data_IF_956850971077
#
_entry.id   IF_956850971077
#
_cell.length_a   1.000
_cell.length_b   1.000
_cell.length_c   1.000
_cell.angle_alpha   90.00
_cell.angle_beta   90.00
_cell.angle_gamma   90.00
#
_symmetry.space_group_name_H-M   'P 1'
#
loop_
_entity.id
_entity.type
_entity.pdbx_description
1 polymer ?
#
# COMPACT_ATOMS: atom_id res chain seq x y z
N UNK A 1 -8.68 -1.95 5.64
CA UNK A 1 -8.67 -0.50 5.18
C UNK A 1 -9.70 0.17 4.13
N UNK A 2 -10.09 -0.41 2.97
CA UNK A 2 -10.96 0.14 2.34
C UNK A 2 -12.55 0.11 2.95
N UNK A 3 -13.06 -1.03 3.58
CA UNK A 3 -14.56 -0.36 4.48
C UNK A 3 -13.97 0.03 5.41
N UNK A 4 -12.81 0.34 5.95
CA UNK A 4 -12.78 1.00 7.42
C UNK A 4 -12.82 2.92 6.88
N UNK A 5 -12.23 3.31 6.04
CA UNK A 5 -12.29 4.56 5.36
C UNK A 5 -13.55 4.80 4.50
N UNK A 6 -13.93 3.58 3.71
CA UNK A 6 -15.85 4.50 3.48
C UNK A 6 -16.32 4.82 4.07
N UNK A 7 -16.48 4.02 5.59
CA UNK A 7 -17.48 4.22 6.71
C UNK A 7 -17.03 5.82 7.48
N UNK A 8 -15.76 5.52 7.72
CA UNK A 8 -15.11 6.89 8.71
C UNK A 8 -14.11 7.69 8.11
N UNK A 9 -14.42 8.22 6.59
CA UNK A 9 -13.70 9.02 5.79
C UNK A 9 -14.68 10.81 6.38
N UNK A 10 -14.06 11.59 6.45
CA UNK A 10 -14.65 12.84 7.07
C UNK A 10 -14.35 13.84 5.83
N UNK A 11 -15.10 14.92 5.22
CA UNK A 11 -14.47 15.79 4.16
C UNK A 11 -13.81 16.57 4.62
N UNK A 12 -13.09 16.78 3.58
CA UNK A 12 -11.78 18.01 4.02
C UNK A 12 -10.52 17.50 4.94
N UNK A 13 -10.73 16.24 5.19
CA UNK A 13 -9.58 15.38 5.84
C UNK A 13 -9.05 14.28 5.64
N UNK A 14 -7.88 13.50 5.35
CA UNK A 14 -7.38 12.60 5.64
C UNK A 14 -7.53 11.52 6.45
N UNK A 15 -7.30 10.23 6.90
CA UNK A 15 -7.82 9.66 8.21
C UNK A 15 -6.67 8.34 8.53
N UNK A 16 -5.48 8.62 9.32
CA UNK A 16 -4.67 8.02 9.76
C UNK A 16 -5.73 6.69 10.54
N UNK A 17 -6.12 5.28 9.74
CA UNK A 17 -6.31 4.42 10.40
C UNK A 17 -5.88 3.24 11.15
N UNK A 18 -6.19 2.91 12.03
CA UNK A 18 -4.92 2.22 13.27
C UNK A 18 -6.31 0.75 13.78
N UNK A 19 -5.94 -0.21 13.63
CA UNK A 19 -7.12 -1.65 13.63
C UNK A 19 -5.84 -2.55 15.81
N UNK A 20 -7.20 -2.93 16.11
CA UNK A 20 -7.14 -3.19 16.97
C UNK A 20 -7.14 -2.79 18.08
N UNK A 21 -7.66 -1.31 18.53
CA UNK A 21 -9.09 -1.33 18.41
C UNK A 21 -9.28 -0.48 17.24
N UNK A 22 -10.20 -0.40 16.18
CA UNK A 22 -10.57 -0.10 14.79
C UNK A 22 -10.59 1.28 15.47
N UNK A 23 -9.92 2.30 14.58
CA UNK A 23 -9.72 3.67 15.13
C UNK A 23 -9.67 4.41 13.24
N UNK A 24 -10.04 5.50 13.26
CA UNK A 24 -9.74 7.07 12.72
C UNK A 24 -9.75 7.76 13.02
N UNK A 25 -8.43 8.43 12.82
CA UNK A 25 -7.91 9.79 13.51
C UNK A 25 -7.74 10.68 12.42
N UNK A 26 -8.48 12.31 12.09
CA UNK A 26 -8.25 13.09 11.33
C UNK A 26 -6.56 13.29 10.93
N UNK A 27 -6.43 13.28 9.65
CA UNK A 27 -5.06 13.99 9.52
C UNK A 27 -5.34 15.52 8.58
N UNK A 28 -5.25 15.94 9.19
CA UNK A 28 -4.66 17.80 7.58
C UNK A 28 -3.85 18.01 7.29
N UNK A 29 -4.02 18.12 6.08
CA UNK A 29 -2.94 17.83 4.50
C UNK A 29 -2.24 19.37 4.91
N UNK A 30 -1.33 19.72 4.28
CA UNK A 30 -1.56 21.01 3.77
C UNK A 30 -2.22 21.63 2.87
N UNK A 31 -2.32 23.01 3.15
CA UNK A 31 -3.12 24.09 2.14
C UNK A 31 -3.25 23.84 0.81
N UNK A 32 -1.77 23.54 0.22
CA UNK A 32 -1.62 23.19 -1.06
C UNK A 32 -1.22 22.06 -1.67
N UNK A 33 -1.53 21.21 -1.46
CA UNK A 33 -1.64 19.66 -1.18
C UNK A 33 -3.05 19.35 -2.28
N UNK A 34 -2.97 19.28 -3.02
CA UNK A 34 -3.89 18.69 -4.34
C UNK A 34 -3.14 17.34 -4.91
N UNK A 35 -4.40 15.98 -4.10
CA UNK A 35 -4.00 14.86 -4.94
C UNK A 35 -4.25 14.22 -6.49
N UNK A 36 -4.02 13.92 -7.23
CA UNK A 36 -3.65 13.34 -8.38
C UNK A 36 -4.25 12.27 -8.77
N UNK A 37 -5.25 11.50 -9.17
CA UNK A 37 -5.07 9.91 -9.58
C UNK A 37 -5.10 9.46 -11.19
N UNK A 38 -4.44 9.02 -11.34
CA UNK A 38 -4.02 8.77 -13.00
C UNK A 38 -3.75 7.06 -12.94
N UNK A 39 -5.13 6.44 -13.88
CA UNK A 39 -5.45 5.04 -14.38
C UNK A 39 -4.24 4.90 -14.85
N UNK A 40 -3.74 3.44 -15.09
CA UNK A 40 -2.68 2.70 -15.87
C UNK A 40 -3.16 2.29 -16.93
N UNK A 41 -4.57 2.15 -16.74
CA UNK A 41 -5.31 1.75 -17.95
C UNK A 41 -4.99 -0.38 -17.82
N UNK A 42 -4.15 -0.16 -17.18
CA UNK A 42 -4.01 -2.34 -16.78
C UNK A 42 -4.71 -3.03 -16.18
N UNK A 43 -5.80 -3.51 -16.12
CA UNK A 43 -6.53 -4.67 -15.27
C UNK A 43 -5.37 -5.31 -14.42
N UNK A 44 -6.20 -5.31 -13.03
CA UNK A 44 -5.33 -6.53 -12.08
C UNK A 44 -6.67 -7.45 -12.39
N UNK A 45 -7.16 -8.01 -11.79
CA UNK A 45 -8.14 -9.61 -11.75
C UNK A 45 -7.74 -10.18 -10.38
N UNK A 46 -7.80 -9.38 -9.48
CA UNK A 46 -7.08 -9.77 -8.07
C UNK A 46 -8.10 -11.00 -7.61
N UNK A 47 -8.90 -11.31 -7.81
CA UNK A 47 -9.31 -12.39 -7.59
C UNK A 47 -9.67 -13.80 -8.48
N UNK A 48 -8.91 -13.79 -9.82
CA UNK A 48 -8.48 -14.25 -10.84
C UNK A 48 -7.08 -14.87 -10.46
N UNK A 49 -6.04 -14.49 -9.34
CA UNK A 49 -4.55 -14.21 -9.67
C UNK A 49 -4.37 -14.72 -8.16
N UNK A 50 -3.13 -15.61 -7.61
CA UNK A 50 -2.76 -16.01 -6.65
C UNK A 50 -1.46 -14.77 -5.39
N UNK A 51 -1.24 -13.80 -6.64
CA UNK A 51 -0.35 -12.86 -6.08
C UNK A 51 -0.47 -11.92 -4.87
N UNK A 52 -2.09 -11.62 -4.21
CA UNK A 52 -2.25 -10.72 -3.25
C UNK A 52 -1.94 -11.92 -2.13
N UNK A 53 -2.67 -13.11 -2.22
CA UNK A 53 -2.84 -14.03 -1.50
C UNK A 53 -1.27 -14.82 -1.13
N UNK A 54 -0.46 -14.53 -2.33
CA UNK A 54 0.58 -14.79 -2.05
C UNK A 54 1.79 -14.39 -1.10
N UNK A 55 1.61 -12.55 -1.38
CA UNK A 55 2.07 -11.88 -0.64
C UNK A 55 1.67 -11.77 1.30
N UNK A 56 0.78 -12.44 1.71
CA UNK A 56 -0.32 -12.00 2.59
C UNK A 56 0.78 -13.58 3.36
N UNK A 57 0.71 -15.06 3.05
CA UNK A 57 1.26 -15.51 3.08
C UNK A 57 2.69 -15.41 3.45
N UNK A 58 3.70 -14.75 2.96
CA UNK A 58 5.13 -14.66 2.88
C UNK A 58 5.12 -13.56 3.98
N UNK A 59 4.40 -12.66 4.02
CA UNK A 59 4.16 -12.25 5.38
C UNK A 59 4.34 -12.55 6.52
N UNK A 60 2.90 -13.77 6.63
CA UNK A 60 2.63 -14.64 7.91
C UNK A 60 3.75 -15.46 8.24
N UNK A 61 4.80 -16.34 7.40
CA UNK A 61 5.68 -16.87 6.61
C UNK A 61 6.52 -16.31 8.15
N UNK A 62 7.13 -15.28 7.06
CA UNK A 62 8.21 -14.67 7.69
C UNK A 62 7.86 -13.88 9.79
N UNK A 63 6.83 -13.29 9.80
CA UNK A 63 6.66 -13.19 11.16
C UNK A 63 6.29 -14.15 11.90
N UNK A 64 5.97 -15.38 11.38
CA UNK A 64 6.42 -16.41 12.31
C UNK A 64 7.64 -17.26 12.51
N UNK A 65 8.61 -17.06 11.40
CA UNK A 65 9.82 -17.47 11.60
C UNK A 65 10.57 -16.58 12.94
N UNK A 66 10.40 -15.45 12.31
CA UNK A 66 10.61 -14.74 13.84
C UNK A 66 10.41 -14.29 14.66
N UNK A 67 9.13 -14.97 15.23
CA UNK A 67 8.97 -15.01 16.30
C UNK A 67 9.17 -16.55 16.68
N UNK A 68 9.75 -17.81 15.88
CA UNK A 68 10.14 -18.85 16.37
C UNK A 68 11.38 -18.70 17.16
N UNK A 69 12.49 -17.89 15.93
CA UNK A 69 14.00 -17.57 16.33
C UNK A 69 13.75 -17.07 18.33
N UNK A 70 12.75 -16.05 18.07
CA UNK A 70 12.49 -15.09 19.22
C UNK A 70 11.83 -15.94 20.64
N UNK A 71 12.14 -17.03 20.56
CA UNK A 71 11.52 -18.17 21.08
C UNK A 71 10.71 -17.86 21.79
N UNK A 72 8.90 -17.50 20.80
CA UNK A 72 7.86 -17.27 21.31
C UNK A 72 7.28 -18.44 20.55
N UNK A 73 5.52 -18.50 21.22
CA UNK A 73 5.17 -19.76 20.44
C UNK A 73 4.33 -18.80 18.94
N UNK A 74 5.22 -19.02 18.00
CA UNK A 74 5.04 -18.69 16.45
C UNK A 74 3.43 -19.06 16.25
N UNK A 75 2.72 -19.80 17.00
CA UNK A 75 2.18 -20.48 16.32
C UNK A 75 0.24 -19.19 16.42
N UNK A 76 0.63 -18.87 17.49
CA UNK A 76 0.11 -17.64 17.98
C UNK A 76 0.17 -16.15 17.29
N UNK A 77 0.95 -16.35 16.51
CA UNK A 77 1.24 -14.98 16.12
C UNK A 77 1.25 -15.24 14.55
N UNK A 78 0.53 -14.04 13.93
CA UNK A 78 -0.08 -14.09 12.96
C UNK A 78 0.48 -13.00 12.07
N UNK A 79 0.62 -11.55 13.07
CA UNK A 79 0.57 -10.49 11.74
C UNK A 79 1.98 -9.87 12.77
N UNK A 80 2.73 -8.91 11.91
CA UNK A 80 4.01 -8.36 12.56
C UNK A 80 3.88 -7.00 13.59
N UNK A 81 2.54 -6.83 13.45
CA UNK A 81 2.34 -6.04 14.78
C UNK A 81 2.19 -6.96 16.21
N UNK A 82 1.40 -7.65 15.94
CA UNK A 82 1.22 -8.84 17.38
C UNK A 82 2.60 -9.39 17.91
N UNK A 83 3.45 -9.42 16.61
CA UNK A 83 4.80 -9.42 17.28
C UNK A 83 5.64 -8.71 17.82
N UNK A 84 5.54 -7.92 17.01
CA UNK A 84 6.17 -6.15 17.29
C UNK A 84 5.81 -5.83 18.55
N UNK A 85 4.45 -6.31 19.17
CA UNK A 85 4.20 -5.82 20.39
C UNK A 85 4.88 -7.17 21.56
N UNK A 86 5.07 -8.28 21.23
CA UNK A 86 4.92 -8.91 21.98
C UNK A 86 6.50 -8.74 22.33
N UNK A 87 7.32 -8.80 21.43
CA UNK A 87 9.17 -8.32 21.93
C UNK A 87 9.35 -6.72 22.56
N UNK A 88 7.83 -5.89 22.39
CA UNK A 88 8.28 -4.45 22.75
C UNK A 88 9.18 -3.85 22.19
N UNK A 89 9.67 -3.68 20.38
CA UNK A 89 10.06 -2.98 19.46
C UNK A 89 9.65 -1.99 18.78
N UNK A 90 10.70 -1.13 18.18
CA UNK A 90 10.31 -0.36 17.78
C UNK A 90 10.28 -0.90 16.05
N UNK A 91 9.61 -0.02 15.35
CA UNK A 91 9.73 -0.85 14.00
C UNK A 91 11.62 -0.46 12.95
N UNK A 92 12.33 -0.01 13.72
CA UNK A 92 13.84 -0.15 13.28
C UNK A 92 14.30 -1.44 13.72
N UNK A 93 13.89 -1.59 14.90
CA UNK A 93 14.55 -2.74 15.92
C UNK A 93 13.65 -4.48 15.12
N UNK A 94 12.64 -3.80 14.43
CA UNK A 94 12.36 -4.82 13.80
C UNK A 94 12.51 -5.32 12.17
N UNK A 95 13.04 -3.65 11.81
CA UNK A 95 14.02 -4.54 10.81
C UNK A 95 15.10 -4.44 11.10
N UNK A 96 15.47 -4.23 11.84
CA UNK A 96 17.13 -5.25 12.10
C UNK A 96 17.02 -6.46 12.83
N UNK A 97 15.84 -6.87 13.42
CA UNK A 97 15.80 -8.61 13.51
C UNK A 97 15.67 -9.10 11.92
N UNK A 98 14.68 -8.64 11.31
CA UNK A 98 14.56 -9.37 10.13
C UNK A 98 15.83 -9.54 9.10
N UNK A 99 16.41 -8.36 8.84
CA UNK A 99 18.19 -8.45 8.83
C UNK A 99 18.71 -9.67 8.54
N UNK A 100 18.65 -9.64 10.36
CA UNK A 100 19.52 -10.57 11.42
C UNK A 100 19.57 -12.03 11.11
N UNK A 101 17.98 -12.47 10.71
CA UNK A 101 17.31 -13.92 10.53
C UNK A 101 17.03 -14.18 9.61
N UNK A 102 16.26 -13.39 8.88
CA UNK A 102 15.78 -13.43 7.50
C UNK A 102 17.15 -13.17 6.33
N UNK A 103 17.92 -13.98 5.87
CA UNK A 103 18.63 -13.58 5.20
C UNK A 103 19.20 -14.07 3.64
N UNK A 104 18.07 -14.60 3.10
CA UNK A 104 18.15 -15.39 2.50
C UNK A 104 17.24 -14.25 1.41
N UNK A 105 17.19 -14.27 -0.03
CA UNK A 105 16.72 -13.54 -0.95
C UNK A 105 15.01 -14.75 -1.18
N UNK A 106 15.72 -15.83 -1.51
CA UNK A 106 14.29 -16.64 -1.85
C UNK A 106 14.50 -17.76 -0.86
N UNK A 107 13.39 -18.29 -0.37
CA UNK A 107 13.22 -19.51 0.53
C UNK A 107 12.21 -20.21 -0.42
N UNK A 108 13.16 -21.81 -0.37
CA UNK A 108 12.11 -23.10 -1.06
C UNK A 108 11.39 -23.51 0.12
N UNK A 109 10.15 -24.02 -0.31
CA UNK A 109 8.98 -24.93 0.38
C UNK A 109 9.90 -25.81 1.34
N UNK A 110 11.23 -26.77 0.79
CA UNK A 110 11.78 -27.69 1.37
C UNK A 110 12.58 -26.82 2.08
N UNK A 111 13.26 -25.96 2.57
CA UNK A 111 13.62 -25.02 3.14
C UNK A 111 13.00 -24.55 4.35
N UNK A 112 11.77 -24.44 4.37
CA UNK A 112 10.59 -24.06 5.40
C UNK A 112 10.27 -25.06 6.05
N UNK A 113 9.85 -25.86 5.32
CA UNK A 113 9.41 -27.32 6.22
C UNK A 113 10.42 -27.24 7.18
N UNK A 114 11.66 -27.41 6.99
CA UNK A 114 12.74 -27.67 7.73
C UNK A 114 12.86 -26.66 9.24
N UNK A 115 12.88 -25.10 8.23
CA UNK A 115 12.59 -24.07 9.26
C UNK A 115 12.22 -24.29 10.25
N UNK A 116 10.55 -24.61 9.69
CA UNK A 116 9.91 -24.58 11.07
C UNK A 116 9.28 -26.36 11.55
N UNK A 117 10.44 -27.00 11.64
CA UNK A 117 10.21 -28.40 11.97
C UNK A 117 8.77 -28.97 11.68
N UNK A 118 8.86 -28.95 10.31
CA UNK A 118 6.91 -29.22 9.94
C UNK A 118 6.98 -30.07 8.67
N UNK A 119 6.05 -31.37 8.54
CA UNK A 119 5.49 -32.12 7.59
C UNK A 119 4.81 -31.59 6.67
N UNK A 120 4.89 -31.76 5.16
CA UNK A 120 4.23 -31.47 4.30
C UNK A 120 2.91 -30.88 4.58
N UNK A 121 2.04 -31.87 4.95
CA UNK A 121 1.05 -31.52 5.01
C UNK A 121 0.44 -30.49 6.00
N UNK A 122 1.07 -30.36 7.25
CA UNK A 122 0.63 -29.79 7.86
C UNK A 122 1.13 -28.16 7.65
N UNK A 123 2.35 -28.01 6.74
CA UNK A 123 2.80 -26.59 6.30
C UNK A 123 1.78 -25.83 5.78
N UNK A 124 1.23 -27.00 4.88
CA UNK A 124 -0.01 -26.80 3.41
C UNK A 124 -1.21 -26.47 4.43
N UNK A 125 -1.49 -27.24 4.63
CA UNK A 125 -2.87 -27.14 5.93
C UNK A 125 -3.08 -25.47 6.96
N UNK A 126 -1.78 -25.32 7.37
CA UNK A 126 -1.93 -24.89 8.48
C UNK A 126 -1.02 -23.19 7.79
N UNK A 127 -0.11 -23.12 7.42
CA UNK A 127 0.61 -21.72 6.66
C UNK A 127 -0.35 -20.89 5.25
N UNK A 128 -0.26 -22.32 4.56
CA UNK A 128 -0.76 -21.92 3.19
C UNK A 128 -2.27 -21.49 2.57
N UNK A 129 -2.65 -20.54 1.94
CA UNK A 129 -4.05 -20.58 1.77
C UNK A 129 -4.10 -21.51 0.27
N UNK A 130 -5.33 -21.13 0.22
CA UNK A 130 -5.95 -22.89 -1.05
C UNK A 130 -5.29 -22.69 -2.29
N UNK A 131 -5.45 -21.05 -2.72
CA UNK A 131 -4.44 -20.60 -4.12
C UNK A 131 -3.06 -20.63 -3.91
N UNK A 132 -2.70 -20.85 -2.77
CA UNK A 132 -0.91 -20.64 -2.87
C UNK A 132 -0.44 -22.39 -2.60
N UNK A 133 -1.11 -23.38 -2.32
CA UNK A 133 -0.50 -24.25 -1.88
C UNK A 133 0.19 -24.95 -3.24
N UNK A 134 0.15 -24.77 -4.21
CA UNK A 134 1.09 -25.01 -4.96
C UNK A 134 2.33 -23.81 -4.93
N UNK A 135 2.45 -23.06 -4.32
CA UNK A 135 4.19 -22.02 -4.21
C UNK A 135 5.46 -22.63 -3.30
N UNK A 136 6.03 -22.96 -4.63
CA UNK A 136 7.33 -23.69 -3.96
C UNK A 136 8.38 -22.89 -3.65
N UNK A 137 8.08 -21.66 -3.99
CA UNK A 137 9.61 -20.27 -3.60
C UNK A 137 8.52 -19.08 -2.67
N UNK A 138 9.25 -18.58 -1.80
CA UNK A 138 8.60 -17.15 -1.18
C UNK A 138 10.05 -16.27 -0.58
N UNK A 139 9.73 -15.11 -1.02
CA UNK A 139 10.24 -14.03 -0.77
C UNK A 139 10.52 -13.45 1.16
N UNK A 140 10.82 -13.97 1.84
CA UNK A 140 10.09 -13.49 3.47
C UNK A 140 10.68 -12.55 4.15
N UNK A 141 12.44 -11.87 3.81
CA UNK A 141 12.62 -10.98 3.92
C UNK A 141 12.73 -9.95 3.15
N UNK A 142 12.30 -9.39 2.20
CA UNK A 142 11.68 -8.59 1.41
C UNK A 142 10.61 -8.11 2.04
N UNK A 143 9.61 -9.19 2.29
CA UNK A 143 8.32 -8.26 2.59
C UNK A 143 8.12 -8.04 3.94
N UNK A 144 8.58 -8.86 4.53
CA UNK A 144 8.97 -8.30 6.10
C UNK A 144 9.39 -6.67 6.52
N UNK A 145 10.29 -6.41 5.25
CA UNK A 145 11.09 -5.04 5.06
C UNK A 145 10.32 -4.10 4.55
N UNK A 146 9.53 -4.61 3.37
CA UNK A 146 8.49 -3.68 2.62
C UNK A 146 7.40 -3.24 4.13
N UNK A 147 7.38 -4.01 4.61
CA UNK A 147 5.69 -3.61 5.95
C UNK A 147 6.42 -3.33 6.79
N UNK A 148 7.70 -3.13 7.56
CA UNK A 148 8.46 -2.54 8.79
C UNK A 148 8.42 -1.11 8.14
N UNK A 149 9.41 -0.81 6.82
CA UNK A 149 9.34 0.12 6.45
C UNK A 149 8.63 1.61 5.97
N UNK A 150 7.31 1.14 5.09
CA UNK A 150 5.85 1.65 4.97
C UNK A 150 5.65 1.56 6.08
N UNK A 151 5.53 1.24 7.22
CA UNK A 151 4.90 1.29 8.98
C UNK A 151 5.36 3.14 9.23
N UNK A 152 6.95 3.11 9.05
CA UNK A 152 7.73 4.03 9.52
C UNK A 152 7.51 4.81 8.33
N UNK A 153 7.26 4.71 6.99
CA UNK A 153 6.73 6.36 6.05
C UNK A 153 5.46 6.58 6.47
N UNK A 154 4.62 5.39 6.97
CA UNK A 154 3.19 5.73 7.27
C UNK A 154 3.23 7.04 9.12
N UNK A 155 4.08 6.64 9.50
CA UNK A 155 4.14 7.22 10.93
C UNK A 155 4.57 8.94 10.97
N UNK A 156 5.98 8.51 9.83
CA UNK A 156 6.34 10.32 9.04
C UNK A 156 5.46 10.52 8.70
N UNK A 157 4.94 10.43 7.76
CA UNK A 157 3.97 11.42 6.89
C UNK A 157 2.90 11.73 7.77
N UNK A 158 2.22 11.19 8.87
CA UNK A 158 1.18 11.71 9.62
C UNK A 158 1.74 12.50 10.63
N UNK A 159 3.29 12.42 10.94
CA UNK A 159 3.84 13.63 12.35
C UNK A 159 4.33 15.00 10.92
N UNK A 160 4.35 14.59 9.75
CA UNK A 160 4.96 15.57 8.78
C UNK A 160 3.72 16.33 8.39
N UNK A 161 2.21 16.22 8.31
CA UNK A 161 1.41 16.55 8.12
C UNK A 161 0.44 16.96 9.17
N UNK A 162 0.75 16.85 10.49
CA UNK A 162 0.41 17.34 11.64
C UNK A 162 1.09 18.54 11.80
N UNK A 163 2.23 18.66 11.62
CA UNK A 163 3.21 19.80 12.34
C UNK A 163 4.22 20.51 10.91
N UNK A 164 3.39 21.22 9.58
CA UNK A 164 4.14 21.54 9.01
C UNK A 164 4.65 22.79 8.77
N UNK A 165 5.97 22.77 7.82
CA UNK A 165 6.78 23.63 8.14
C UNK A 165 7.02 23.96 6.49
N UNK A 166 7.92 24.64 6.38
CA UNK A 166 8.46 24.89 4.77
C UNK A 166 9.15 23.97 4.30
N UNK A 167 8.79 22.86 3.29
CA UNK A 167 9.09 22.02 2.71
C UNK A 167 8.44 20.41 3.45
N UNK A 168 7.35 20.88 4.04
CA UNK A 168 6.35 20.03 4.51
C UNK A 168 5.92 18.68 2.59
N UNK A 169 5.60 19.66 1.90
CA UNK A 169 5.00 18.72 0.77
C UNK A 169 6.28 18.38 -0.03
N UNK A 170 7.61 18.80 0.14
CA UNK A 170 8.67 17.83 -0.70
C UNK A 170 8.92 17.05 0.17
N UNK A 171 9.12 16.78 1.29
CA UNK A 171 9.13 15.51 2.49
C UNK A 171 7.78 14.34 1.76
N UNK A 172 6.56 14.69 2.22
CA UNK A 172 5.74 13.83 1.70
C UNK A 172 5.62 13.49 0.47
N UNK A 173 6.49 14.10 -0.82
CA UNK A 173 6.61 13.84 -2.18
C UNK A 173 7.61 12.62 -2.08
N UNK A 174 8.41 12.78 -1.37
CA UNK A 174 9.59 11.68 -1.01
C UNK A 174 9.29 10.63 -0.52
N UNK A 175 8.56 10.74 0.57
CA UNK A 175 8.03 9.70 1.36
C UNK A 175 6.53 8.58 0.22
N UNK A 176 6.48 9.37 -0.39
CA UNK A 176 5.37 8.81 -1.47
C UNK A 176 6.49 8.08 -1.84
N UNK A 177 7.34 8.43 -3.14
CA UNK A 177 8.08 7.74 -4.04
C UNK A 177 8.86 6.34 -3.37
N UNK A 178 9.53 7.02 -2.40
CA UNK A 178 10.15 6.13 -1.43
C UNK A 178 9.45 4.32 -1.30
N UNK A 179 8.18 4.56 -0.86
CA UNK A 179 7.14 3.22 -0.72
C UNK A 179 6.97 3.50 -2.35
N UNK A 180 6.46 4.07 -3.52
CA UNK A 180 6.75 3.35 -5.05
C UNK A 180 8.07 1.82 -4.81
N UNK A 181 8.80 2.80 -4.55
CA UNK A 181 10.04 2.10 -5.07
C UNK A 181 10.25 0.87 -3.70
N UNK A 182 9.79 0.89 -2.74
CA UNK A 182 9.49 -0.31 -1.66
C UNK A 182 8.15 -1.38 -2.37
N UNK A 183 7.31 -1.13 -3.07
CA UNK A 183 6.28 -1.71 -3.27
C UNK A 183 6.41 -2.36 -5.08
N UNK A 184 7.68 -1.75 -5.80
CA UNK A 184 8.06 -1.88 -6.67
C UNK A 184 9.34 -3.60 -6.65
N UNK A 185 9.92 -3.03 -5.74
CA UNK A 185 10.92 -3.80 -5.88
C UNK A 185 11.15 -4.77 -4.53
N UNK A 186 10.52 -4.50 -3.34
CA UNK A 186 10.66 -5.24 -1.73
C UNK A 186 9.06 -6.07 -2.12
N UNK A 187 8.36 -5.35 -2.56
CA UNK A 187 7.18 -6.06 -2.89
C UNK A 187 6.50 -6.81 -3.87
N UNK A 188 7.48 -6.53 -5.25
CA UNK A 188 6.82 -6.72 -6.07
C UNK A 188 5.66 -6.97 -6.45
N UNK A 189 4.85 -6.03 -6.31
CA UNK A 189 3.26 -5.50 -6.58
C UNK A 189 3.09 -3.98 -7.83
N UNK A 190 4.43 -3.89 -8.21
CA UNK A 190 4.44 -2.77 -9.07
C UNK A 190 3.39 -3.72 -10.82
N UNK A 191 3.67 -2.46 -11.86
CA UNK A 191 3.47 -2.82 -13.36
C UNK A 191 4.15 -1.80 -14.22
N UNK A 192 4.75 -2.29 -15.42
CA UNK A 192 5.01 -1.01 -16.21
C UNK A 192 4.22 0.22 -16.38
N UNK A 193 3.24 -0.33 -16.32
CA UNK A 193 2.25 1.27 -16.92
C UNK A 193 2.57 1.96 -15.65
N UNK A 194 2.25 1.46 -14.20
CA UNK A 194 2.56 2.03 -12.99
C UNK A 194 3.77 2.71 -12.75
N UNK A 195 5.16 1.99 -13.01
CA UNK A 195 6.57 2.89 -13.15
C UNK A 195 6.36 3.88 -13.95
N UNK A 196 5.72 3.72 -15.34
CA UNK A 196 5.62 4.57 -16.48
C UNK A 196 5.10 6.15 -16.17
N UNK A 197 4.15 6.13 -15.24
CA UNK A 197 3.23 6.88 -14.78
C UNK A 197 4.19 7.80 -13.36
N UNK A 198 4.66 6.78 -12.61
CA UNK A 198 5.72 7.49 -11.42
C UNK A 198 6.70 8.02 -12.00
N UNK A 199 7.40 7.44 -13.31
CA UNK A 199 8.72 8.43 -13.88
C UNK A 199 8.22 9.63 -14.62
N UNK A 200 7.05 9.95 -15.10
CA UNK A 200 6.42 11.27 -15.94
C UNK A 200 5.88 11.59 -14.41
N UNK A 201 5.98 11.52 -13.39
CA UNK A 201 5.22 12.67 -12.29
C UNK A 201 6.63 12.71 -11.80
N UNK A 202 7.75 12.15 -11.93
CA UNK A 202 9.16 12.63 -11.34
C UNK A 202 9.94 14.10 -12.26
N UNK A 203 9.31 13.69 -13.47
CA UNK A 203 9.59 14.72 -14.23
C UNK A 203 8.92 16.42 -14.15
N UNK A 204 7.84 16.62 -13.90
CA UNK A 204 7.28 17.50 -12.91
C UNK A 204 7.75 17.70 -11.21
N UNK A 205 8.31 16.82 -10.77
CA UNK A 205 8.85 17.31 -9.19
C UNK A 205 7.13 17.19 -8.69
N UNK A 206 6.46 16.10 -9.11
CA UNK A 206 5.45 15.26 -8.37
C UNK A 206 5.84 14.16 -7.50
N UNK A 207 5.49 14.07 -6.21
CA UNK A 207 5.62 12.64 -6.01
C UNK A 207 4.12 11.70 -5.89
N UNK A 208 4.45 10.57 -6.41
CA UNK A 208 3.28 9.58 -6.88
C UNK A 208 3.96 8.51 -6.59
N UNK A 209 3.10 6.94 -5.99
CA UNK A 209 3.00 6.01 -5.98
C UNK A 209 1.63 5.50 -6.39
N UNK A 210 1.94 3.52 -6.76
CA UNK A 210 0.75 3.29 -7.10
C UNK A 210 -0.24 3.16 -5.54
N UNK A 211 -1.41 2.95 -5.78
CA UNK A 211 -2.63 2.58 -5.17
C UNK A 211 -3.60 1.73 -4.88
N UNK A 212 -3.63 1.37 -3.68
CA UNK A 212 -4.43 -0.26 -3.95
C UNK A 212 -3.52 -1.55 -3.96
N UNK A 213 -4.04 -2.23 -4.34
CA UNK A 213 -3.52 -3.82 -4.36
C UNK A 213 -1.63 -3.46 -5.00
N UNK A 214 -2.08 -3.07 -6.52
CA UNK A 214 -1.01 -2.91 -7.49
C UNK A 214 -1.08 -4.62 -8.26
N UNK A 215 0.23 -4.58 -9.56
CA UNK A 215 -0.38 -5.31 -10.48
C UNK A 215 -1.42 -4.64 -11.48
N UNK A 216 -1.57 -3.40 -11.14
CA UNK A 216 -2.20 -2.44 -12.12
C UNK A 216 -2.96 -1.50 -11.61
N UNK A 217 -3.75 -1.32 -12.50
CA UNK A 217 -5.15 0.14 -11.44
C UNK A 217 -4.64 1.68 -11.52
N UNK A 218 -4.15 1.88 -10.46
CA UNK A 218 -3.95 3.56 -10.38
C UNK A 218 -2.93 4.20 -9.49
N UNK A 219 -2.68 4.95 -9.53
CA UNK A 219 -1.06 5.70 -9.01
C UNK A 219 -2.23 7.05 -8.21
N UNK A 220 -1.45 7.42 -7.05
CA UNK A 220 -2.01 8.34 -6.40
C UNK A 220 -0.73 9.77 -6.13
N UNK A 221 -0.80 10.58 -6.85
CA UNK A 221 0.05 11.37 -7.07
C UNK A 221 0.12 13.12 -6.17
N UNK A 222 0.89 13.75 -5.54
CA UNK A 222 1.31 14.96 -4.75
C UNK A 222 1.57 15.53 -4.99
N UNK A 223 1.01 16.47 -5.52
CA UNK A 223 0.72 18.30 -6.41
C UNK A 223 1.15 19.71 -5.35
N UNK A 224 1.76 20.32 -5.29
CA UNK A 224 2.02 21.34 -5.18
C UNK A 224 1.33 22.64 -5.30
N UNK A 225 0.01 23.04 -4.96
CA UNK A 225 -0.65 23.49 -5.27
C UNK A 225 -1.57 22.83 -6.85
N UNK A 226 -2.39 23.97 -7.31
CA UNK A 226 -4.04 23.69 -8.06
C UNK A 226 -2.75 23.78 -9.54
N UNK A 227 -2.04 24.84 -9.62
CA UNK A 227 -1.14 24.76 -11.15
C UNK A 227 -0.50 24.17 -11.22
N UNK A 228 0.36 23.50 -10.37
CA UNK A 228 0.91 21.96 -10.90
C UNK A 228 0.31 21.33 -11.42
N UNK A 229 -1.05 21.07 -10.14
CA UNK A 229 -2.11 20.18 -10.51
C UNK A 229 -2.88 19.91 -12.08
N UNK A 230 -2.92 20.83 -12.37
CA UNK A 230 -3.20 21.25 -13.97
C UNK A 230 -2.47 20.97 -14.74
N UNK A 231 -1.56 21.37 -14.21
CA UNK A 231 0.01 21.00 -15.61
C UNK A 231 0.51 19.27 -15.53
N UNK A 232 0.20 19.22 -14.85
CA UNK A 232 0.34 17.53 -14.75
C UNK A 232 -0.32 16.72 -15.10
N UNK A 233 -2.05 16.73 -15.02
CA UNK A 233 -2.72 16.30 -15.35
C UNK A 233 -2.91 16.71 -17.29
N UNK A 234 -2.79 17.87 -17.91
CA UNK A 234 -2.70 17.71 -18.70
C UNK A 234 -1.17 17.53 -19.64
N UNK A 235 -0.04 17.43 -18.98
CA UNK A 235 1.14 16.78 -19.35
C UNK A 235 1.06 14.92 -19.59
N UNK A 236 -0.04 14.22 -18.37
CA UNK A 236 -0.36 13.11 -18.37
C UNK A 236 -1.07 12.84 -20.01
N UNK A 237 -1.97 13.92 -20.00
CA UNK A 237 -3.09 13.74 -21.23
C UNK A 237 -2.08 13.38 -22.75
N UNK A 238 -0.93 14.28 -22.70
CA UNK A 238 -0.35 14.34 -24.16
C UNK A 238 0.36 12.90 -23.80
N UNK A 239 1.55 12.80 -22.57
CA UNK A 239 2.89 12.21 -22.42
C UNK A 239 2.27 10.64 -22.33
N UNK A 240 1.38 10.64 -21.71
CA UNK A 240 1.17 8.78 -21.81
C UNK A 240 -0.18 8.24 -22.22
N UNK A 241 -1.45 8.80 -22.25
CA UNK A 241 -2.65 8.48 -22.32
C UNK A 241 -2.58 8.63 -24.05
N UNK A 242 -1.99 9.96 -24.75
CA UNK A 242 -2.38 9.94 -26.53
C UNK A 242 -1.66 8.82 -26.81
N UNK A 243 -0.93 8.54 -26.98
CA UNK A 243 -0.09 7.14 -26.98
C UNK A 243 -0.52 5.62 -27.05
N UNK A 244 -1.52 5.67 -26.30
CA UNK A 244 -2.49 3.89 -25.71
C UNK A 244 -3.52 4.19 -26.36
N UNK A 245 -3.97 2.61 -27.26
CA UNK A 245 -4.27 2.11 -27.94
C UNK A 245 -5.39 2.05 -26.86
N UNK A 246 -5.81 1.40 -25.58
CA UNK A 246 -6.62 1.45 -24.95
C UNK A 246 -7.36 2.66 -24.22
N UNK A 247 -6.51 3.71 -24.49
CA UNK A 247 -7.02 5.08 -24.25
C UNK A 247 -8.29 5.89 -25.15
N UNK A 248 -8.01 4.85 -26.82
CA UNK A 248 -8.43 5.36 -27.61
C UNK A 248 -10.34 5.58 -27.05
N UNK A 249 -10.74 6.83 -27.85
CA UNK A 249 -12.60 6.73 -27.26
C UNK A 249 -12.56 6.95 -25.53
N UNK A 250 -11.88 6.91 -25.06
CA UNK A 250 -12.42 7.08 -23.17
C UNK A 250 -12.35 8.34 -23.01
N UNK A 251 -13.51 8.54 -22.26
CA UNK A 251 -13.31 10.41 -21.81
C UNK A 251 -11.61 10.10 -20.88
N UNK A 252 -11.13 10.82 -21.07
CA UNK A 252 -9.51 11.29 -20.40
C UNK A 252 -9.93 11.38 -18.51
N UNK A 253 -11.49 12.51 -18.22
CA UNK A 253 -11.05 13.25 -17.34
C UNK A 253 -11.89 11.92 -15.90
N UNK A 254 -11.78 10.85 -16.66
CA UNK A 254 -12.65 9.19 -15.86
C UNK A 254 -11.43 8.74 -15.70
N UNK A 255 -9.87 9.31 -16.08
CA UNK A 255 -8.83 8.48 -16.16
C UNK A 255 -7.67 9.13 -15.22
N UNK A 256 -7.72 10.75 -15.48
CA UNK A 256 -6.82 11.56 -15.12
C UNK A 256 -7.55 12.59 -14.32
N UNK A 257 -7.87 12.72 -12.89
CA UNK A 257 -8.35 13.88 -12.60
C UNK A 257 -7.86 14.56 -10.82
N UNK A 258 -8.02 15.65 -10.66
CA UNK A 258 -7.27 15.91 -9.33
C UNK A 258 -8.79 15.38 -8.02
N UNK A 259 -8.42 15.17 -6.79
CA UNK A 259 -9.60 15.00 -6.03
C UNK A 259 -8.84 15.42 -4.67
N UNK A 260 -10.02 15.53 -3.35
CA UNK A 260 -10.10 15.79 -2.32
C UNK A 260 -10.75 14.75 -1.26
N UNK A 261 -10.20 15.00 0.13
CA UNK A 261 -10.68 14.03 0.96
C UNK A 261 -12.56 14.38 0.90
N UNK A 262 -13.08 13.19 0.54
CA UNK A 262 -14.49 13.10 0.61
C UNK A 262 -15.21 12.63 2.20
N UNK A 263 -16.46 13.03 1.97
CA UNK A 263 -17.70 12.36 3.22
C UNK A 263 -17.42 10.62 2.83
N UNK A 264 -17.50 9.67 4.19
CA UNK A 264 -17.66 8.20 4.37
C UNK A 264 -19.19 8.00 3.93
N UNK A 265 -19.80 6.96 4.18
CA UNK A 265 -21.04 6.33 3.68
C UNK A 265 -22.10 7.08 3.93
N UNK A 266 -23.41 7.47 3.45
CA UNK A 266 -24.43 8.57 3.86
C UNK A 266 -25.61 7.87 3.32
N UNK A 267 -26.76 8.06 3.82
CA UNK A 267 -28.00 7.28 3.63
C UNK A 267 -28.75 8.60 3.26
N UNK A 268 -29.60 8.84 2.27
CA UNK A 268 -30.05 9.90 1.57
C UNK A 268 -31.65 8.97 1.53
N UNK A 269 -32.27 10.68 2.48
CA UNK A 269 -34.22 10.43 2.56
C UNK A 269 -34.29 11.13 1.74
N UNK A 270 -35.38 10.81 0.91
CA UNK A 270 -36.52 11.23 -0.05
C UNK A 270 -37.61 12.48 0.83
N UNK A 271 -37.27 13.30 1.11
CA UNK A 271 -38.28 14.35 2.09
C UNK A 271 -39.89 13.34 1.08
N UNK A 272 -40.47 13.12 1.91
CA UNK A 272 -41.84 12.56 1.35
C UNK A 272 -42.23 14.06 1.21
N UNK A 273 -42.79 14.33 -0.08
CA UNK A 273 -43.83 15.42 -0.53
C UNK A 273 -44.95 15.38 0.45
N UNK A 274 -45.21 16.26 1.46
CA UNK A 274 -46.47 16.85 1.89
C UNK A 274 -47.31 17.34 0.02
N UNK A 275 -48.37 16.36 -0.09
CA UNK A 275 -48.92 16.33 -1.12
C UNK A 275 -50.21 16.71 0.02
N UNK A 276 -50.79 17.61 -0.06
CA UNK A 276 -51.92 18.58 0.17
C UNK A 276 -51.64 19.78 0.93
#
# INVERSE_FOLDING_TARGET
>A
MDQAIAFLAKQGTAQFIEWNPLKATPVHLPNNAVFVIANSLSEANKAATSDFNQRVVECRLACRFLAKKMQLNWRDIWRFADLQKALNYSLEEMETLTNTYLTQLVYTRQELLEMFEMERDDFVENLLTANTRQSEVFKLRQRALHVFQESIRVKTFVEVAQSPTDGTIHLMKKLMRQSHESLRSLYECSHPNLDQLVELSDKLGVGARLTGAGWGGCIVALCDGVDQSLQYIDYLKDAYYADLAQAQGRNLEEVVFATSPQRGAEIYLEKSGVIG
#
